data_IF_862487596261
#
_entry.id   IF_862487596261
#
_cell.length_a   1.000
_cell.length_b   1.000
_cell.length_c   1.000
_cell.angle_alpha   90.00
_cell.angle_beta   90.00
_cell.angle_gamma   90.00
#
_symmetry.space_group_name_H-M   'P 1'
#
loop_
_entity.id
_entity.type
_entity.pdbx_description
1 polymer ?
#
# COMPACT_ATOMS: atom_id res chain seq x y z
N UNK A 1 -8.31 16.48 8.84
CA UNK A 1 -10.04 16.04 8.47
C UNK A 1 -9.71 14.45 9.43
N UNK A 2 -10.14 14.26 10.06
CA UNK A 2 -10.07 12.20 10.19
C UNK A 2 -11.10 11.85 9.09
N UNK A 3 -10.30 10.26 8.59
CA UNK A 3 -10.65 9.91 7.44
C UNK A 3 -10.65 8.33 8.62
N UNK A 4 -12.34 7.84 8.41
CA UNK A 4 -12.66 6.67 8.84
C UNK A 4 -12.93 5.40 7.94
N UNK A 5 -12.27 4.15 7.97
CA UNK A 5 -12.73 3.20 6.80
C UNK A 5 -12.92 1.64 7.83
N UNK A 6 -14.04 1.24 7.78
CA UNK A 6 -14.67 0.14 7.94
C UNK A 6 -14.05 -0.94 7.17
N UNK A 7 -14.04 -1.99 8.11
CA UNK A 7 -13.25 -3.36 7.25
C UNK A 7 -14.71 -3.93 6.39
N UNK A 8 -14.21 -4.67 5.47
CA UNK A 8 -15.03 -5.00 4.60
C UNK A 8 -16.60 -4.14 3.85
N UNK A 9 -16.48 -3.08 3.99
CA UNK A 9 -16.99 -1.64 3.93
C UNK A 9 -16.01 -0.96 2.36
N UNK A 10 -16.81 -1.06 1.06
CA UNK A 10 -16.26 0.06 -0.59
C UNK A 10 -15.98 1.45 0.04
N UNK A 11 -16.47 1.98 1.28
CA UNK A 11 -16.84 3.53 1.34
C UNK A 11 -15.56 3.88 2.54
N UNK A 12 -14.87 5.21 2.11
CA UNK A 12 -14.05 5.49 2.69
C UNK A 12 -14.68 7.12 3.69
N UNK A 13 -15.41 7.28 4.73
CA UNK A 13 -15.99 8.34 5.30
C UNK A 13 -15.25 9.41 5.87
N UNK A 14 -15.33 10.85 5.85
CA UNK A 14 -15.31 11.59 6.56
C UNK A 14 -15.70 12.04 7.93
N UNK A 15 -14.77 12.13 9.18
CA UNK A 15 -15.52 11.89 10.61
C UNK A 15 -15.63 13.75 10.74
N UNK A 16 -16.49 14.30 10.52
CA UNK A 16 -16.59 15.08 11.08
C UNK A 16 -17.82 15.40 12.65
N UNK A 17 -17.52 16.35 13.62
CA UNK A 17 -18.34 15.75 14.75
C UNK A 17 -18.62 14.43 15.25
N UNK A 18 -19.76 14.48 15.01
CA UNK A 18 -20.44 12.83 15.19
C UNK A 18 -21.34 12.26 14.10
N UNK A 19 -20.94 12.85 12.90
CA UNK A 19 -21.14 12.46 11.90
C UNK A 19 -20.45 11.91 10.59
N UNK A 20 -20.91 10.63 9.79
CA UNK A 20 -19.74 10.37 8.92
C UNK A 20 -20.68 10.74 7.51
N UNK A 21 -19.90 11.20 6.49
CA UNK A 21 -20.03 12.06 5.47
C UNK A 21 -19.59 10.97 4.30
N UNK A 22 -19.85 10.38 3.48
CA UNK A 22 -18.77 9.06 2.45
C UNK A 22 -17.60 10.57 1.52
N UNK A 23 -16.76 10.07 1.73
CA UNK A 23 -15.84 10.81 0.88
C UNK A 23 -15.13 9.92 -0.27
N UNK A 24 -15.15 8.64 -0.44
CA UNK A 24 -14.50 7.92 -1.51
C UNK A 24 -15.12 6.73 -1.27
N UNK A 25 -15.90 6.28 -2.71
CA UNK A 25 -16.40 4.63 -2.96
C UNK A 25 -15.46 3.80 -3.73
N UNK A 26 -15.60 2.54 -3.46
CA UNK A 26 -14.21 1.54 -4.52
C UNK A 26 -15.37 1.16 -5.30
N UNK A 27 -15.41 1.61 -6.80
CA UNK A 27 -17.01 0.79 -7.32
C UNK A 27 -16.47 -0.40 -7.60
N UNK A 28 -16.74 -1.18 -7.26
CA UNK A 28 -16.23 -2.78 -7.23
C UNK A 28 -17.35 -3.77 -8.50
N UNK A 29 -18.51 -3.19 -8.53
CA UNK A 29 -19.46 -3.31 -9.78
C UNK A 29 -20.11 -4.65 -9.41
N UNK A 30 -19.60 -5.20 -10.10
CA UNK A 30 -20.75 -7.03 -9.92
C UNK A 30 -19.24 -7.75 -8.31
N UNK A 31 -18.73 -7.15 -8.36
CA UNK A 31 -18.11 -7.94 -7.22
C UNK A 31 -18.20 -7.55 -5.95
N UNK A 32 -19.36 -6.31 -5.53
CA UNK A 32 -19.57 -6.06 -4.95
C UNK A 32 -19.82 -6.22 -3.16
N UNK A 33 -19.56 -5.76 -2.32
CA UNK A 33 -19.42 -6.52 -0.92
C UNK A 33 -20.99 -5.77 -0.16
N UNK A 34 -21.68 -6.59 0.41
CA UNK A 34 -23.05 -5.90 0.61
C UNK A 34 -22.75 -6.08 2.10
N UNK A 35 -22.81 -5.00 2.63
CA UNK A 35 -22.62 -5.01 3.91
C UNK A 35 -23.53 -5.72 5.04
N UNK A 36 -24.49 -6.38 5.02
CA UNK A 36 -25.57 -7.36 5.48
C UNK A 36 -24.41 -8.36 5.84
N UNK A 37 -23.95 -8.68 4.40
CA UNK A 37 -23.01 -10.09 4.47
C UNK A 37 -21.55 -10.25 4.72
N UNK A 38 -21.19 -8.53 5.64
CA UNK A 38 -19.87 -8.64 6.11
C UNK A 38 -19.06 -9.79 6.90
N UNK A 39 -19.52 -10.38 7.25
CA UNK A 39 -19.02 -11.62 8.26
C UNK A 39 -19.36 -12.39 8.09
N UNK A 40 -19.66 -12.83 7.05
CA UNK A 40 -20.25 -14.43 6.51
C UNK A 40 -18.79 -14.75 5.72
N UNK A 41 -18.28 -15.38 5.98
CA UNK A 41 -17.24 -16.25 5.07
C UNK A 41 -18.16 -17.53 4.25
N UNK A 42 -17.40 -17.52 2.83
CA UNK A 42 -17.73 -18.15 1.71
C UNK A 42 -16.72 -19.01 1.12
N UNK A 43 -16.73 -20.03 0.75
CA UNK A 43 -15.49 -20.75 0.14
C UNK A 43 -15.65 -20.21 -1.45
N UNK A 44 -14.51 -20.11 -2.36
CA UNK A 44 -14.71 -18.75 -3.35
C UNK A 44 -15.24 -17.59 -3.40
N UNK A 45 -14.81 -16.93 -2.52
CA UNK A 45 -15.66 -15.84 -2.07
C UNK A 45 -14.75 -14.61 -3.51
N UNK A 46 -15.63 -14.56 -4.54
CA UNK A 46 -15.07 -13.79 -5.32
C UNK A 46 -15.68 -12.19 -4.92
N UNK A 47 -15.97 -11.63 -3.89
CA UNK A 47 -16.05 -10.24 -3.69
C UNK A 47 -14.73 -9.73 -3.23
N UNK A 48 -14.42 -8.30 -3.90
CA UNK A 48 -13.66 -7.36 -3.40
C UNK A 48 -13.57 -7.27 -2.11
N UNK A 49 -12.54 -7.40 -1.49
CA UNK A 49 -12.23 -6.92 0.08
C UNK A 49 -11.58 -5.55 -0.02
N UNK A 50 -11.32 -4.17 0.45
CA UNK A 50 -10.55 -3.38 0.21
C UNK A 50 -9.80 -3.92 1.45
N UNK A 51 -8.69 -3.82 2.03
CA UNK A 51 -7.59 -4.56 3.26
C UNK A 51 -7.02 -3.13 3.52
N UNK A 52 -6.41 -2.33 2.61
CA UNK A 52 -5.68 -1.19 2.97
C UNK A 52 -5.72 0.21 2.30
N UNK A 53 -5.89 1.13 2.30
CA UNK A 53 -5.60 2.53 2.02
C UNK A 53 -4.80 3.35 2.32
N UNK A 54 -3.83 3.72 1.19
CA UNK A 54 -2.82 4.86 1.60
C UNK A 54 -3.77 6.32 0.56
N UNK A 55 -3.33 7.22 1.37
CA UNK A 55 -3.81 8.62 0.43
C UNK A 55 -2.90 9.59 0.77
N UNK A 56 -2.57 10.75 -0.39
CA UNK A 56 -1.16 11.45 -0.95
C UNK A 56 -2.17 12.55 -1.13
N UNK A 57 -2.04 13.59 -1.74
CA UNK A 57 -2.58 14.89 -2.08
C UNK A 57 -2.73 13.99 -3.93
N UNK A 58 -2.34 13.66 -4.46
CA UNK A 58 -2.53 13.25 -6.11
C UNK A 58 -3.27 11.64 -5.96
N UNK A 59 -2.31 10.99 -5.40
CA UNK A 59 -3.17 9.61 -5.52
C UNK A 59 -3.28 8.92 -4.07
N UNK A 60 -4.43 7.59 -4.64
CA UNK A 60 -4.72 6.64 -3.65
C UNK A 60 -4.27 5.61 -3.90
N UNK A 61 -2.98 4.67 -2.75
CA UNK A 61 -2.86 3.62 -3.02
C UNK A 61 -3.80 2.60 -2.43
N UNK A 62 -4.58 1.70 -2.99
CA UNK A 62 -5.64 0.59 -1.78
C UNK A 62 -4.94 -0.71 -2.13
N UNK A 63 -5.08 -1.61 -1.51
CA UNK A 63 -4.48 -3.30 -1.46
C UNK A 63 -6.14 -4.18 -1.29
N UNK A 64 -6.21 -4.69 -1.92
CA UNK A 64 -7.71 -5.78 -1.90
C UNK A 64 -7.55 -7.02 -1.89
N UNK A 65 -8.21 -7.83 -2.19
CA UNK A 65 -8.33 -8.80 -2.11
C UNK A 65 -9.05 -9.89 -3.39
N UNK A 66 -9.20 -10.63 -3.55
CA UNK A 66 -10.34 -11.11 -4.54
C UNK A 66 -9.75 -12.78 -4.78
N UNK A 67 -10.49 -13.85 -4.32
CA UNK A 67 -10.21 -15.22 -4.68
C UNK A 67 -9.20 -15.53 -4.20
N UNK A 68 -8.59 -15.24 -2.86
CA UNK A 68 -7.72 -15.56 -2.40
C UNK A 68 -6.28 -14.53 -2.36
N UNK A 69 -6.25 -13.91 -3.55
CA UNK A 69 -5.46 -13.62 -4.18
C UNK A 69 -4.99 -11.69 -4.06
N UNK A 70 -4.20 -11.31 -3.91
CA UNK A 70 -4.09 -9.75 -3.80
C UNK A 70 -3.75 -8.78 -4.29
N UNK A 71 -4.24 -7.94 -4.48
CA UNK A 71 -3.91 -6.95 -5.54
C UNK A 71 -3.42 -5.53 -4.81
N UNK A 72 -2.98 -4.44 -5.91
CA UNK A 72 -2.44 -3.40 -5.62
C UNK A 72 -3.40 -2.72 -6.98
N UNK A 73 -4.01 -1.39 -6.54
CA UNK A 73 -4.65 -0.67 -7.00
C UNK A 73 -3.92 0.88 -6.83
N UNK A 74 -3.62 1.67 -8.16
CA UNK A 74 -3.11 2.92 -7.95
C UNK A 74 -4.06 4.05 -8.31
N UNK A 75 -5.24 4.42 -7.50
CA UNK A 75 -5.81 5.84 -8.25
C UNK A 75 -5.47 7.10 -8.63
N UNK A 76 -5.11 7.87 -9.62
CA UNK A 76 -4.60 8.84 -9.86
C UNK A 76 -5.56 10.16 -9.54
N UNK A 77 -6.18 10.99 -8.86
CA UNK A 77 -6.96 11.74 -8.27
C UNK A 77 -6.76 12.76 -9.91
N UNK A 78 -5.95 13.16 -10.44
CA UNK A 78 -5.93 14.48 -11.55
C UNK A 78 -6.61 13.79 -12.72
N UNK A 79 -6.06 12.09 -12.98
CA UNK A 79 -6.31 11.78 -14.89
C UNK A 79 -7.63 10.97 -14.37
N UNK A 80 -8.00 10.66 -13.31
CA UNK A 80 -9.21 9.67 -12.72
C UNK A 80 -8.87 8.50 -13.07
N UNK A 81 -7.75 7.69 -13.60
CA UNK A 81 -7.39 6.56 -14.02
C UNK A 81 -7.17 6.02 -12.96
N UNK A 82 -7.47 4.83 -12.71
CA UNK A 82 -7.41 3.22 -11.93
C UNK A 82 -6.42 2.22 -12.35
N UNK A 83 -4.90 1.96 -11.96
CA UNK A 83 -4.27 0.77 -12.58
C UNK A 83 -4.53 -0.20 -11.76
N UNK A 84 -4.72 -1.97 -11.69
CA UNK A 84 -4.57 -2.48 -10.95
C UNK A 84 -3.26 -4.05 -11.00
N UNK A 85 -2.69 -4.17 -10.33
CA UNK A 85 -1.75 -5.17 -10.71
C UNK A 85 -1.85 -6.38 -9.46
N UNK A 86 -1.71 -7.26 -9.66
CA UNK A 86 -1.64 -8.31 -8.77
C UNK A 86 0.30 -7.88 -8.28
N UNK A 87 -0.12 -8.49 -6.89
CA UNK A 87 0.68 -8.61 -5.46
C UNK A 87 0.76 -7.18 -4.82
N UNK A 88 1.60 -6.78 -3.74
CA UNK A 88 1.61 -5.78 -3.15
C UNK A 88 2.96 -4.85 -3.20
N UNK A 89 3.82 -5.86 -4.16
CA UNK A 89 5.21 -4.76 -3.94
C UNK A 89 5.40 -4.17 -5.27
N UNK A 90 6.12 -3.34 -5.49
CA UNK A 90 6.25 -2.03 -6.08
C UNK A 90 7.55 -2.55 -7.01
N UNK A 91 7.92 -2.76 -8.01
CA UNK A 91 9.46 -2.99 -8.63
C UNK A 91 9.65 -1.17 -8.57
N UNK A 92 10.89 -1.10 -8.12
CA UNK A 92 11.86 0.28 -7.94
C UNK A 92 12.88 0.34 -9.49
N UNK A 93 11.88 0.64 -10.47
CA UNK A 93 12.81 0.94 -11.81
C UNK A 93 13.27 2.42 -11.94
N UNK A 94 13.47 2.93 -10.91
CA UNK A 94 14.12 4.31 -10.77
C UNK A 94 15.19 3.97 -10.35
N UNK A 95 15.86 2.77 -9.61
CA UNK A 95 17.22 2.99 -9.05
C UNK A 95 17.60 1.70 -8.69
N UNK A 96 16.74 0.56 -9.17
CA UNK A 96 17.21 -0.71 -8.89
C UNK A 96 17.00 -1.02 -7.98
N UNK A 97 17.09 -0.53 -6.70
CA UNK A 97 16.97 -1.21 -5.34
C UNK A 97 15.70 -1.82 -5.16
N UNK A 98 15.74 -2.77 -4.31
CA UNK A 98 14.85 -3.90 -3.82
C UNK A 98 13.26 -3.22 -4.17
N UNK A 99 12.91 -4.11 -4.40
CA UNK A 99 11.07 -3.95 -4.74
C UNK A 99 10.35 -3.31 -3.38
N UNK A 100 9.62 -2.34 -3.34
CA UNK A 100 9.16 -1.87 -2.06
C UNK A 100 7.83 -2.23 -1.75
N UNK A 101 6.99 -1.81 -0.74
CA UNK A 101 5.36 -2.31 -0.40
C UNK A 101 5.08 -1.16 1.01
N UNK A 102 4.62 -0.20 0.32
CA UNK A 102 4.18 1.03 1.09
C UNK A 102 3.26 0.71 2.50
N UNK A 103 3.79 1.34 3.61
CA UNK A 103 2.54 0.92 4.57
C UNK A 103 1.84 2.08 5.23
N UNK A 104 2.04 3.26 5.00
CA UNK A 104 1.87 4.53 5.25
C UNK A 104 1.97 5.54 3.99
N UNK A 105 1.30 6.60 4.22
CA UNK A 105 1.50 8.18 3.58
C UNK A 105 1.59 9.42 4.55
N UNK A 106 2.90 9.88 4.69
CA UNK A 106 3.12 10.51 5.75
C UNK A 106 2.35 12.14 5.53
N UNK A 107 2.71 13.27 6.07
CA UNK A 107 1.79 14.71 6.09
C UNK A 107 3.04 15.51 4.80
N UNK A 108 4.01 14.79 4.93
CA UNK A 108 4.55 16.03 3.69
C UNK A 108 4.53 14.79 2.37
N UNK A 109 3.48 13.87 1.87
CA UNK A 109 2.74 13.28 1.01
C UNK A 109 3.81 12.08 -0.10
N UNK A 110 4.49 11.73 1.37
CA UNK A 110 5.16 10.41 0.87
C UNK A 110 4.77 9.06 1.48
N UNK A 111 5.45 8.35 0.58
CA UNK A 111 4.74 7.09 0.77
C UNK A 111 5.84 6.18 1.14
N UNK A 112 5.78 5.93 2.64
CA UNK A 112 6.56 5.51 3.68
C UNK A 112 6.84 3.49 4.01
N UNK A 113 7.50 3.10 3.27
CA UNK A 113 7.77 1.54 3.61
C UNK A 113 8.88 1.50 5.42
N UNK A 114 8.50 0.35 5.36
CA UNK A 114 9.68 0.00 6.68
C UNK A 114 10.63 -1.78 6.27
N UNK A 115 11.73 -1.48 6.39
CA UNK A 115 12.43 -2.20 5.50
C UNK A 115 13.26 -3.12 6.68
N UNK A 116 13.38 -4.17 7.24
CA UNK A 116 14.43 -4.77 8.15
C UNK A 116 15.61 -4.64 7.71
N UNK A 117 16.72 -4.35 8.82
CA UNK A 117 18.21 -4.31 8.06
C UNK A 117 18.83 -5.14 7.59
N UNK A 118 18.24 -6.66 8.09
CA UNK A 118 18.77 -8.21 7.73
C UNK A 118 17.99 -7.87 6.10
N UNK A 119 16.63 -7.62 5.96
CA UNK A 119 16.50 -7.69 4.45
C UNK A 119 17.70 -7.30 3.47
N UNK A 120 17.54 -6.21 3.96
CA UNK A 120 18.66 -5.24 2.72
C UNK A 120 20.05 -5.61 2.44
N UNK A 121 20.35 -6.67 3.95
CA UNK A 121 21.70 -6.81 3.64
C UNK A 121 21.46 -8.41 3.18
N UNK A 122 20.70 -9.27 3.17
CA UNK A 122 20.62 -10.42 2.34
C UNK A 122 20.27 -9.76 0.65
N UNK A 123 19.35 -8.98 0.56
CA UNK A 123 19.39 -8.31 -0.91
C UNK A 123 20.44 -7.82 -1.83
N UNK A 124 21.40 -7.27 -1.20
CA UNK A 124 22.25 -6.77 -1.27
C UNK A 124 23.71 -7.74 -1.77
N UNK A 125 23.87 -9.01 -1.06
CA UNK A 125 24.44 -10.24 -1.32
C UNK A 125 23.98 -10.71 -2.34
N UNK A 126 22.76 -10.92 -3.06
CA UNK A 126 22.04 -11.45 -3.85
C UNK A 126 22.54 -10.24 -5.67
N UNK A 127 22.14 -9.24 -4.73
CA UNK A 127 22.23 -8.53 -6.16
C UNK A 127 23.65 -7.43 -5.99
N UNK A 128 25.13 -8.01 -6.09
CA UNK A 128 26.38 -7.70 -5.89
C UNK A 128 26.01 -6.42 -7.26
N UNK A 129 25.68 -6.33 -8.08
CA UNK A 129 25.38 -5.23 -9.37
C UNK A 129 25.25 -3.71 -8.65
N UNK A 130 24.32 -3.88 -7.87
CA UNK A 130 23.46 -2.25 -7.15
C UNK A 130 24.78 -2.38 -5.99
N UNK A 131 25.08 -0.44 -6.63
CA UNK A 131 26.74 -0.36 -5.87
C UNK A 131 25.82 0.96 -4.75
N UNK A 132 26.64 0.39 -3.53
CA UNK A 132 26.09 0.75 -2.14
C UNK A 132 26.62 2.09 -1.96
N UNK A 133 27.46 2.77 -2.73
CA UNK A 133 28.24 4.18 -2.83
C UNK A 133 26.88 4.96 -3.03
N UNK A 134 26.80 6.20 -3.10
CA UNK A 134 26.21 7.25 -2.99
C UNK A 134 24.62 7.33 -2.21
N UNK A 135 23.73 7.30 -2.90
CA UNK A 135 22.70 7.09 -1.53
C UNK A 135 22.36 5.80 -0.84
N UNK A 136 23.35 4.84 -1.41
CA UNK A 136 23.04 3.81 -0.76
C UNK A 136 24.24 3.34 0.33
N UNK A 137 24.79 4.95 0.62
CA UNK A 137 26.12 4.29 1.63
C UNK A 137 25.15 4.13 3.26
N UNK A 138 24.20 4.74 3.68
CA UNK A 138 24.03 3.93 4.93
C UNK A 138 23.45 2.57 5.12
N UNK A 139 23.88 1.62 3.82
CA UNK A 139 24.12 0.36 4.18
C UNK A 139 25.57 -0.63 4.98
N UNK A 140 26.64 0.63 4.51
CA UNK A 140 27.83 0.08 5.08
C UNK A 140 27.56 0.47 6.85
N UNK A 141 26.63 1.18 7.26
CA UNK A 141 26.81 1.43 8.98
C UNK A 141 25.43 0.59 9.14
N UNK A 142 24.61 -0.21 8.67
CA UNK A 142 23.99 -1.40 9.40
C UNK A 142 24.17 -2.56 9.48
N UNK A 143 23.99 -3.62 10.62
CA UNK A 143 23.87 -5.09 10.73
C UNK A 143 22.81 -5.43 10.82
N UNK A 144 22.76 -6.53 11.13
CA UNK A 144 21.16 -7.82 10.72
C UNK A 144 20.47 -7.09 12.09
N UNK A 145 21.06 -6.66 13.24
CA UNK A 145 20.19 -6.14 14.32
C UNK A 145 20.16 -5.13 14.40
N UNK A 146 20.58 -4.30 13.35
CA UNK A 146 19.72 -2.86 12.95
C UNK A 146 18.23 -2.34 13.34
N UNK A 147 18.27 -1.48 13.52
CA UNK A 147 16.82 -0.71 13.80
C UNK A 147 15.99 -0.64 12.28
N UNK A 148 15.21 -1.30 11.71
CA UNK A 148 14.46 -1.04 10.48
C UNK A 148 14.67 0.58 9.87
N UNK A 149 15.11 0.21 8.63
CA UNK A 149 15.13 1.38 7.68
C UNK A 149 14.21 2.03 7.05
N UNK A 150 13.93 3.35 7.64
CA UNK A 150 12.52 4.19 7.00
C UNK A 150 12.89 4.45 5.41
N UNK A 151 12.33 4.14 4.53
CA UNK A 151 12.10 4.33 3.21
C UNK A 151 11.01 5.60 2.41
N UNK A 152 11.43 6.27 2.15
CA UNK A 152 10.63 7.25 1.16
C UNK A 152 10.34 7.49 -0.18
N UNK A 153 9.23 7.42 -0.44
CA UNK A 153 8.76 7.67 -1.65
C UNK A 153 7.69 8.50 -2.33
N UNK A 154 8.08 9.09 -2.94
CA UNK A 154 6.86 10.43 -4.30
C UNK A 154 7.06 9.77 -5.62
#
# INVERSE_FOLDING_TARGET
>A
KVRFKEAYLDTIYTLSENKLSPYLIFNTGKYHYPAEERYQQKENDERVKIDYVMESTTLIIFQFRQRGEVYTGIYNKDTQITQIAKGQNFVNDIDHFMPLNPRNCNTDNEYVDLVQANTILEWMEEHPEVNPDGKFSFIKGINEESNPVVILMK
#
